data_IF_331166739920
#
_entry.id   IF_331166739920
#
_cell.length_a   1.000
_cell.length_b   1.000
_cell.length_c   1.000
_cell.angle_alpha   90.00
_cell.angle_beta   90.00
_cell.angle_gamma   90.00
#
_symmetry.space_group_name_H-M   'P 1'
#
loop_
_entity.id
_entity.type
_entity.pdbx_description
1 polymer ?
#
# COMPACT_ATOMS: atom_id res chain seq x y z
N UNK A 1 12.35 -4.23 8.76
CA UNK A 1 12.02 -5.88 8.12
C UNK A 1 10.58 -6.24 8.30
N UNK A 2 10.02 -6.82 7.23
CA UNK A 2 8.91 -7.27 7.78
C UNK A 2 8.70 -8.99 7.09
N UNK A 3 7.93 -9.84 7.85
CA UNK A 3 7.86 -10.85 7.71
C UNK A 3 7.20 -11.52 7.77
N UNK A 4 6.53 -12.03 6.95
CA UNK A 4 5.47 -13.21 7.18
C UNK A 4 5.27 -14.50 6.97
N UNK A 5 5.01 -15.17 7.72
CA UNK A 5 5.06 -16.55 8.17
C UNK A 5 4.23 -17.29 8.09
N UNK A 6 4.14 -18.69 7.40
CA UNK A 6 3.33 -19.88 7.28
C UNK A 6 1.78 -19.50 7.15
N UNK A 7 1.32 -18.00 6.52
CA UNK A 7 -0.20 -17.73 6.48
C UNK A 7 -0.53 -18.49 5.65
N UNK A 8 -2.30 -19.14 6.36
CA UNK A 8 -3.13 -19.83 5.50
C UNK A 8 -4.51 -19.08 5.94
N UNK A 9 -5.33 -18.93 4.60
CA UNK A 9 -6.61 -17.79 4.44
C UNK A 9 -7.44 -18.74 3.63
N UNK A 10 -8.83 -18.99 4.59
CA UNK A 10 -9.67 -19.49 3.44
C UNK A 10 -10.46 -18.48 3.65
N UNK A 11 -11.38 -18.89 2.97
CA UNK A 11 -13.22 -18.22 2.58
C UNK A 11 -13.83 -19.23 2.46
N UNK A 12 -15.31 -19.71 2.87
CA UNK A 12 -15.52 -21.02 3.11
C UNK A 12 -15.05 -22.25 2.84
N UNK A 13 -14.89 -22.87 1.97
CA UNK A 13 -14.30 -23.73 1.36
C UNK A 13 -13.15 -23.43 0.58
N UNK A 14 -12.90 -22.38 0.16
CA UNK A 14 -12.15 -21.93 -0.80
C UNK A 14 -10.64 -21.31 -0.06
N UNK A 15 -9.63 -22.48 -0.33
CA UNK A 15 -8.26 -22.12 0.08
C UNK A 15 -7.37 -20.86 -0.63
N UNK A 16 -7.18 -19.56 0.06
CA UNK A 16 -6.78 -19.09 -1.19
C UNK A 16 -5.29 -18.76 -0.82
N UNK A 17 -5.06 -18.95 0.67
CA UNK A 17 -3.20 -19.17 0.95
C UNK A 17 -3.61 -20.39 1.40
N UNK A 18 -1.73 -20.49 1.32
CA UNK A 18 -1.65 -21.93 2.30
C UNK A 18 0.10 -22.18 2.09
N UNK A 19 0.54 -21.71 3.33
CA UNK A 19 1.78 -21.92 4.07
C UNK A 19 2.88 -20.81 3.19
N UNK A 20 1.95 -19.30 3.01
CA UNK A 20 2.60 -18.51 2.66
C UNK A 20 3.56 -18.05 3.48
N UNK A 21 4.77 -17.66 2.73
CA UNK A 21 5.99 -17.02 3.28
C UNK A 21 6.08 -16.09 2.48
N UNK A 22 6.83 -14.60 3.01
CA UNK A 22 7.14 -13.57 2.65
C UNK A 22 8.46 -12.65 3.13
N UNK A 23 9.46 -12.43 2.57
CA UNK A 23 9.97 -11.67 3.36
C UNK A 23 10.28 -9.74 2.72
N UNK A 24 10.34 -8.79 3.39
CA UNK A 24 10.10 -7.73 2.62
C UNK A 24 11.61 -7.12 3.49
N UNK A 25 12.97 -6.89 3.23
CA UNK A 25 14.12 -6.54 3.77
C UNK A 25 14.08 -4.96 3.66
N UNK A 26 14.36 -4.05 4.84
CA UNK A 26 14.83 -2.93 4.53
C UNK A 26 15.03 -2.02 3.59
N UNK A 27 14.80 -1.25 3.36
CA UNK A 27 15.12 -0.47 1.67
C UNK A 27 14.86 -1.35 0.58
N UNK A 28 13.90 -1.93 0.54
CA UNK A 28 13.31 -2.70 -0.60
C UNK A 28 12.49 -2.81 -1.48
N UNK A 29 11.86 -2.41 -2.40
CA UNK A 29 11.18 -2.54 -3.49
C UNK A 29 10.68 -3.96 -3.99
N UNK A 30 9.81 -4.67 -2.71
CA UNK A 30 9.16 -6.40 -3.21
C UNK A 30 8.19 -6.43 -4.00
N UNK A 31 7.81 -6.94 -5.53
CA UNK A 31 7.25 -6.98 -5.95
C UNK A 31 6.22 -8.74 -5.74
N UNK A 32 4.78 -8.95 -5.80
CA UNK A 32 4.09 -9.94 -5.88
C UNK A 32 3.38 -9.90 -7.49
N UNK A 33 3.72 -11.33 -8.06
CA UNK A 33 3.01 -10.91 -9.16
C UNK A 33 2.39 -12.07 -9.53
N UNK A 34 1.37 -12.69 -10.60
CA UNK A 34 0.18 -14.00 -10.56
C UNK A 34 -0.90 -13.22 -11.59
N UNK A 35 -1.97 -14.49 -11.50
CA UNK A 35 -2.83 -14.15 -11.99
C UNK A 35 -3.72 -13.16 -11.51
N UNK A 36 -5.08 -12.89 -12.29
CA UNK A 36 -6.05 -12.13 -11.81
C UNK A 36 -6.86 -13.15 -10.69
N UNK A 37 -6.91 -12.71 -9.64
CA UNK A 37 -8.06 -13.48 -8.85
C UNK A 37 -7.56 -14.32 -7.90
N UNK A 38 -6.19 -14.51 -8.11
CA UNK A 38 -5.27 -15.61 -7.37
C UNK A 38 -4.91 -15.84 -5.91
N UNK A 39 -5.00 -14.18 -4.94
CA UNK A 39 -5.15 -14.84 -3.89
C UNK A 39 -4.04 -13.30 -3.63
N UNK A 40 -3.72 -12.43 -4.59
CA UNK A 40 -2.36 -11.06 -4.16
C UNK A 40 -2.85 -10.56 -3.55
N UNK A 41 -4.08 -9.67 -3.70
CA UNK A 41 -5.21 -8.88 -2.36
C UNK A 41 -5.54 -9.28 -1.38
N UNK A 42 -5.28 -10.66 -1.21
CA UNK A 42 -5.74 -10.96 -0.36
C UNK A 42 -4.30 -11.58 1.00
N UNK A 43 -2.97 -11.21 0.78
CA UNK A 43 -1.94 -10.72 1.04
C UNK A 43 -1.60 -9.88 1.63
N UNK A 44 -2.09 -8.31 0.51
CA UNK A 44 -2.33 -7.32 1.22
C UNK A 44 -3.44 -7.26 2.24
N UNK A 45 -4.72 -7.49 1.86
CA UNK A 45 -5.16 -7.03 3.05
C UNK A 45 -5.40 -7.64 4.53
N UNK A 46 -4.67 -8.87 4.46
CA UNK A 46 -3.72 -9.77 5.44
C UNK A 46 -2.75 -8.56 6.38
N UNK A 47 -1.90 -8.03 6.00
CA UNK A 47 -0.97 -7.55 5.73
C UNK A 47 -1.66 -5.92 6.45
N UNK A 48 -2.74 -5.56 6.28
CA UNK A 48 -3.31 -4.62 6.46
C UNK A 48 -4.31 -4.57 7.63
N UNK A 49 -4.50 -5.64 7.98
CA UNK A 49 -5.26 -6.01 9.18
C UNK A 49 -7.39 -6.33 8.65
N UNK A 50 -7.40 -6.38 7.45
CA UNK A 50 -8.35 -6.05 6.97
C UNK A 50 -9.24 -7.72 7.39
N UNK A 51 -8.20 -8.65 6.89
CA UNK A 51 -8.55 -9.68 6.84
C UNK A 51 -8.17 -10.71 8.47
N UNK A 52 -8.11 -11.80 9.38
CA UNK A 52 -7.57 -12.03 10.39
C UNK A 52 -6.72 -13.27 9.42
N UNK A 53 -5.94 -14.04 9.48
CA UNK A 53 -5.03 -15.21 9.16
C UNK A 53 -5.91 -16.30 9.64
N UNK A 54 -5.70 -17.87 9.14
CA UNK A 54 -6.14 -18.74 9.62
C UNK A 54 -4.75 -19.55 10.79
N UNK A 55 -3.98 -19.17 10.46
CA UNK A 55 -2.55 -19.59 10.45
C UNK A 55 -1.23 -18.91 10.03
N UNK A 56 -0.50 -19.26 10.86
CA UNK A 56 0.58 -18.22 10.38
C UNK A 56 0.74 -16.78 11.39
N UNK A 57 1.83 -16.19 10.90
CA UNK A 57 2.32 -15.30 11.85
C UNK A 57 2.72 -13.81 10.94
N UNK A 58 2.54 -12.51 11.32
CA UNK A 58 2.97 -11.04 10.67
C UNK A 58 3.56 -10.36 11.82
N UNK A 59 4.59 -10.13 11.01
CA UNK A 59 5.58 -8.83 12.21
C UNK A 59 6.20 -8.07 11.16
N UNK A 60 6.17 -6.92 11.82
CA UNK A 60 6.95 -6.01 11.71
C UNK A 60 8.42 -5.62 12.49
N UNK A 61 9.59 -5.61 12.48
CA UNK A 61 10.95 -5.90 13.04
C UNK A 61 10.43 -7.48 13.51
N UNK A 62 10.82 -7.27 14.84
CA UNK A 62 10.65 -8.32 16.05
C UNK A 62 9.45 -8.13 16.51
N UNK A 63 8.53 -7.46 16.02
CA UNK A 63 7.18 -6.84 16.90
C UNK A 63 6.04 -8.00 15.73
N UNK A 64 5.31 -8.64 16.96
CA UNK A 64 4.30 -9.68 16.05
C UNK A 64 3.08 -8.34 15.71
N UNK A 65 2.86 -8.34 14.55
CA UNK A 65 1.92 -7.47 14.26
C UNK A 65 -0.16 -8.44 14.20
N UNK A 66 -0.04 -9.75 13.92
CA UNK A 66 -1.46 -10.32 13.40
C UNK A 66 -0.79 -11.93 13.71
N UNK A 67 -1.38 -12.84 14.29
CA UNK A 67 -1.86 -14.17 13.95
C UNK A 67 -3.13 -14.73 14.04
N UNK A 68 -3.00 -15.92 14.00
CA UNK A 68 -3.91 -16.80 14.55
C UNK A 68 -5.17 -16.80 15.63
N UNK A 69 -4.14 -16.58 16.76
CA UNK A 69 -4.81 -16.95 18.25
C UNK A 69 -4.48 -15.01 18.76
N UNK A 70 -3.64 -14.15 17.49
CA UNK A 70 -3.46 -12.32 18.51
C UNK A 70 -4.54 -11.58 17.28
N UNK A 71 -4.84 -10.80 18.20
CA UNK A 71 -5.87 -10.08 17.22
C UNK A 71 -4.71 -9.00 16.60
N UNK A 72 -5.11 -8.40 15.51
CA UNK A 72 -4.05 -7.16 14.67
C UNK A 72 -3.72 -6.12 15.74
N UNK A 73 -2.63 -5.74 15.82
CA UNK A 73 -2.32 -4.49 16.28
C UNK A 73 -3.01 -3.72 15.35
N UNK A 74 -3.37 -2.44 15.84
CA UNK A 74 -3.67 -1.86 15.07
C UNK A 74 -3.10 0.20 15.31
N UNK A 75 -2.15 -0.18 16.31
CA UNK A 75 -0.99 1.18 16.37
C UNK A 75 0.05 0.54 15.64
N UNK A 76 0.65 -0.45 15.68
CA UNK A 76 1.93 -0.91 14.98
C UNK A 76 1.12 -1.01 13.22
N UNK A 77 0.03 -1.65 12.89
CA UNK A 77 -0.38 -1.50 11.78
C UNK A 77 -1.07 -0.10 10.58
N UNK A 78 -0.97 0.86 11.69
CA UNK A 78 -0.39 2.18 11.21
C UNK A 78 0.62 2.54 9.85
N UNK A 79 1.51 1.70 10.55
CA UNK A 79 3.31 1.33 9.98
C UNK A 79 2.63 1.00 8.54
N UNK A 80 1.78 0.23 8.28
CA UNK A 80 1.48 -0.49 6.54
C UNK A 80 0.39 0.23 6.29
N UNK A 81 0.73 1.21 4.96
CA UNK A 81 -0.46 1.73 4.21
C UNK A 81 -1.02 0.77 2.81
N UNK A 82 -2.04 1.38 2.50
CA UNK A 82 -2.60 0.76 1.28
C UNK A 82 -3.24 1.40 0.04
N UNK A 83 -2.39 1.49 -1.57
CA UNK A 83 -3.02 2.68 -1.86
C UNK A 83 -4.00 1.23 -2.93
N UNK A 84 -5.60 1.08 -3.57
CA UNK A 84 -6.08 0.55 -3.64
C UNK A 84 -6.40 0.66 -5.27
N UNK A 85 -6.41 -0.29 -6.18
CA UNK A 85 -6.82 -0.42 -7.52
C UNK A 85 -7.70 0.90 -7.83
N UNK A 86 -8.69 1.20 -6.84
CA UNK A 86 -9.84 2.29 -7.61
C UNK A 86 -9.92 3.45 -6.59
N UNK A 87 -8.84 4.02 -6.53
CA UNK A 87 -8.43 5.21 -5.86
C UNK A 87 -9.44 6.02 -5.12
N UNK A 88 -10.66 6.60 -5.96
CA UNK A 88 -11.92 6.54 -5.44
C UNK A 88 -12.57 6.30 -4.49
N UNK A 89 -12.43 5.25 -4.45
CA UNK A 89 -13.69 4.03 -2.93
C UNK A 89 -12.96 4.26 -1.32
N UNK A 90 -11.72 5.00 -1.59
CA UNK A 90 -11.32 5.59 -0.83
C UNK A 90 -11.24 7.30 -0.13
N UNK A 91 -12.59 7.79 -1.00
CA UNK A 91 -12.36 8.95 -0.95
C UNK A 91 -13.90 9.37 -0.68
N UNK A 92 -14.41 10.41 0.39
CA UNK A 92 -15.53 10.76 0.57
C UNK A 92 -16.51 11.17 -0.83
N UNK A 93 -17.22 10.63 -1.40
CA UNK A 93 -17.84 11.00 -2.93
C UNK A 93 -18.38 12.85 -2.52
N UNK A 94 -19.05 12.77 -1.08
CA UNK A 94 -19.35 14.43 -0.81
C UNK A 94 -18.46 15.07 -0.07
N UNK A 95 -17.03 14.63 0.34
CA UNK A 95 -16.20 15.89 0.67
C UNK A 95 -15.41 16.46 -0.35
N UNK A 96 -14.74 17.61 0.15
CA UNK A 96 -13.73 18.05 -0.63
C UNK A 96 -12.20 17.50 -0.26
N UNK A 97 -11.46 17.06 -1.18
CA UNK A 97 -10.24 16.84 -0.92
C UNK A 97 -9.59 17.18 0.27
N UNK A 98 -9.00 18.78 -0.01
CA UNK A 98 -8.77 19.08 1.39
C UNK A 98 -9.43 19.17 2.55
N UNK A 99 -10.69 18.78 2.71
CA UNK A 99 -11.63 18.41 4.18
C UNK A 99 -10.81 16.93 4.46
N UNK A 100 -10.91 15.93 3.61
CA UNK A 100 -10.60 14.33 4.19
C UNK A 100 -8.99 14.65 4.30
N UNK A 101 -7.92 15.97 3.85
CA UNK A 101 -6.61 15.66 4.63
C UNK A 101 -6.84 16.33 6.14
N UNK A 102 -7.57 17.40 6.21
CA UNK A 102 -7.49 17.77 7.30
C UNK A 102 -8.27 17.04 8.36
N UNK A 103 -9.01 16.28 8.06
CA UNK A 103 -9.51 14.83 9.02
C UNK A 103 -8.84 14.22 9.34
N UNK A 104 -7.64 13.31 8.45
CA UNK A 104 -6.73 12.63 8.80
C UNK A 104 -5.67 13.54 9.77
N UNK A 105 -5.12 14.37 9.24
CA UNK A 105 -4.28 14.77 10.25
C UNK A 105 -4.93 15.33 11.34
N UNK A 106 -6.04 15.70 11.34
CA UNK A 106 -6.51 16.19 13.07
C UNK A 106 -7.23 15.23 13.67
N UNK A 107 -7.23 13.90 13.18
CA UNK A 107 -7.45 12.54 14.22
C UNK A 107 -6.51 11.80 14.14
N UNK A 108 -5.50 11.69 14.15
CA UNK A 108 -4.04 11.20 13.99
C UNK A 108 -2.94 12.22 14.79
N UNK A 109 -3.42 13.63 14.68
CA UNK A 109 -2.29 14.54 15.57
C UNK A 109 -1.08 14.51 14.92
N UNK A 110 -0.68 14.58 12.98
CA UNK A 110 -0.40 15.14 12.43
C UNK A 110 0.66 15.93 12.87
N UNK A 111 -0.20 17.03 12.89
CA UNK A 111 -0.10 18.60 12.72
C UNK A 111 -0.59 19.57 13.75
N UNK A 112 -0.30 20.65 14.39
CA UNK A 112 -0.89 21.56 15.24
C UNK A 112 -1.64 22.15 13.89
N UNK A 113 -2.90 23.03 14.13
CA UNK A 113 -4.22 23.54 13.53
C UNK A 113 -3.71 24.08 12.53
N UNK A 114 -2.31 25.16 12.99
CA UNK A 114 -1.89 26.18 12.14
C UNK A 114 -0.92 25.87 11.45
N UNK A 115 -0.29 24.40 11.41
CA UNK A 115 0.34 23.76 10.09
C UNK A 115 -0.08 22.50 9.86
N UNK A 116 -1.41 22.66 9.57
CA UNK A 116 -2.29 20.97 8.93
C UNK A 116 -1.98 21.86 7.10
N UNK A 117 -2.45 23.23 7.02
CA UNK A 117 -1.87 23.57 5.72
C UNK A 117 -0.37 23.41 4.89
N UNK A 118 0.26 23.52 6.07
CA UNK A 118 1.79 22.94 5.63
C UNK A 118 1.96 22.13 5.10
N UNK A 119 1.53 20.86 6.26
CA UNK A 119 1.77 19.95 5.72
C UNK A 119 0.83 19.15 4.71
N UNK A 120 -0.35 19.62 4.53
CA UNK A 120 -0.98 19.23 3.22
C UNK A 120 -0.29 19.50 2.33
N UNK A 121 0.03 20.87 2.06
CA UNK A 121 0.40 21.72 0.56
C UNK A 121 2.09 20.84 0.18
N UNK A 122 3.20 20.50 1.37
CA UNK A 122 3.52 19.45 1.20
C UNK A 122 3.76 18.07 0.88
N UNK A 123 2.69 17.04 1.52
CA UNK A 123 2.16 16.31 0.51
C UNK A 123 1.51 16.36 -0.94
N UNK A 124 0.56 17.05 -0.55
CA UNK A 124 0.36 17.18 -2.12
C UNK A 124 1.82 17.75 -3.19
N UNK A 125 2.65 18.11 -2.98
CA UNK A 125 4.23 18.65 -3.64
C UNK A 125 4.82 17.52 -4.00
N UNK A 126 4.88 16.47 -3.03
CA UNK A 126 5.30 15.07 -2.89
C UNK A 126 5.24 14.56 -4.13
N UNK A 127 3.76 14.50 -4.59
CA UNK A 127 3.49 13.64 -5.34
C UNK A 127 2.71 14.61 -6.92
N UNK A 128 3.54 15.57 -7.20
CA UNK A 128 2.63 16.33 -8.04
C UNK A 128 1.70 17.00 -8.20
N UNK A 129 1.16 17.23 -7.40
CA UNK A 129 -0.11 17.85 -7.53
C UNK A 129 -0.54 19.13 -6.78
N UNK A 130 -1.04 20.00 -7.77
CA UNK A 130 -1.21 21.92 -7.38
C UNK A 130 -2.15 21.73 -6.18
N UNK A 131 -2.07 22.92 -5.33
CA UNK A 131 -3.34 23.43 -4.00
C UNK A 131 -4.07 23.58 -4.29
N UNK A 132 -4.77 23.59 -5.54
CA UNK A 132 -6.17 24.14 -6.46
C UNK A 132 -6.75 22.61 -6.26
N UNK A 133 -6.46 21.28 -6.64
CA UNK A 133 -7.12 20.01 -6.19
C UNK A 133 -7.86 20.22 -4.54
N UNK A 134 -7.44 20.77 -3.52
CA UNK A 134 -8.01 20.75 -2.36
C UNK A 134 -9.32 21.26 -2.36
N UNK A 135 -10.05 22.25 -3.15
CA UNK A 135 -11.21 22.71 -3.61
C UNK A 135 -12.04 21.95 -4.25
N UNK A 136 -11.60 20.79 -4.89
CA UNK A 136 -12.62 20.09 -6.04
C UNK A 136 -13.21 19.14 -5.01
N UNK A 137 -13.96 18.03 -5.48
CA UNK A 137 -15.05 17.46 -5.40
C UNK A 137 -14.53 15.91 -6.27
N UNK A 138 -14.26 14.63 -5.50
CA UNK A 138 -13.24 13.87 -5.83
C UNK A 138 -13.88 13.07 -7.17
N UNK A 139 -15.58 13.40 -8.09
CA UNK A 139 -15.93 13.33 -8.90
C UNK A 139 -15.44 14.35 -10.08
N UNK A 140 -14.49 15.56 -9.55
CA UNK A 140 -14.07 16.41 -10.45
C UNK A 140 -12.56 16.66 -11.09
N UNK A 141 -11.83 15.67 -10.04
CA UNK A 141 -10.53 14.91 -10.34
C UNK A 141 -10.36 14.04 -11.41
N UNK A 142 -9.56 13.56 -12.10
CA UNK A 142 -8.88 12.87 -12.97
C UNK A 142 -8.74 11.60 -11.95
N UNK A 143 -8.61 10.28 -13.15
CA UNK A 143 -8.05 9.04 -12.04
C UNK A 143 -7.15 9.19 -11.33
N UNK A 144 -5.51 9.46 -12.50
CA UNK A 144 -4.10 9.95 -11.88
C UNK A 144 -4.25 10.62 -10.85
N UNK A 145 -4.92 11.89 -10.58
CA UNK A 145 -5.32 12.71 -9.44
C UNK A 145 -5.54 12.37 -8.38
N UNK A 146 -6.53 11.47 -8.45
CA UNK A 146 -7.46 10.46 -7.14
C UNK A 146 -6.27 9.80 -6.89
N UNK A 147 -5.41 9.01 -7.80
CA UNK A 147 -4.38 8.13 -7.29
C UNK A 147 -3.38 8.94 -6.11
N UNK A 148 -2.80 9.65 -7.48
CA UNK A 148 -1.86 10.69 -6.24
C UNK A 148 -2.60 11.25 -4.84
N UNK A 149 -3.84 11.57 -4.87
CA UNK A 149 -4.62 12.11 -3.73
C UNK A 149 -4.42 10.61 -2.56
N UNK A 150 -4.68 9.62 -3.29
CA UNK A 150 -4.70 8.75 -2.11
C UNK A 150 -2.65 8.11 -1.59
N UNK A 151 -2.34 8.54 -2.51
CA UNK A 151 -1.04 7.77 -2.48
C UNK A 151 -0.38 9.36 -0.90
N UNK A 152 -0.97 10.45 -1.27
CA UNK A 152 -0.08 11.56 -0.25
C UNK A 152 -0.92 11.37 0.54
N UNK A 153 -2.28 11.04 0.95
CA UNK A 153 -2.92 10.61 1.91
C UNK A 153 -2.31 9.55 3.55
N UNK A 154 -1.78 7.93 2.25
CA UNK A 154 -0.97 7.28 2.82
C UNK A 154 0.53 8.00 3.72
N UNK A 155 0.99 8.62 3.02
CA UNK A 155 2.26 9.13 3.14
C UNK A 155 2.56 9.64 4.30
N UNK A 156 1.26 10.45 4.81
CA UNK A 156 0.97 11.21 6.21
C UNK A 156 1.34 10.49 7.35
N UNK A 157 1.17 9.20 6.89
CA UNK A 157 1.49 8.02 7.97
C UNK A 157 2.98 7.50 8.17
N UNK A 158 4.05 8.04 7.29
CA UNK A 158 5.24 7.71 7.01
C UNK A 158 5.78 6.64 7.81
N UNK A 159 4.95 5.45 6.45
CA UNK A 159 4.80 3.66 6.32
C UNK A 159 6.37 3.52 6.49
N UNK A 160 6.24 2.33 7.29
CA UNK A 160 7.48 1.76 7.38
C UNK A 160 6.84 0.31 5.75
N UNK A 161 6.17 0.06 5.21
CA UNK A 161 5.17 -0.56 4.34
C UNK A 161 4.37 -0.01 3.75
N UNK A 162 4.51 0.69 2.14
CA UNK A 162 3.55 0.81 1.60
C UNK A 162 3.07 0.37 0.32
N UNK A 163 1.57 -0.78 0.20
CA UNK A 163 1.45 -1.80 -0.71
C UNK A 163 0.59 -0.95 -1.43
N UNK A 164 1.19 -1.29 -2.77
CA UNK A 164 0.82 -0.75 -3.86
C UNK A 164 -0.31 -1.95 -4.63
N UNK A 165 -1.12 -2.06 -4.28
CA UNK A 165 -2.67 -3.31 -4.90
C UNK A 165 -2.83 -2.88 -6.53
N UNK A 166 -2.52 -2.98 -7.13
CA UNK A 166 -2.71 -2.55 -8.95
C UNK A 166 -2.58 -1.42 -8.85
N UNK A 167 -2.65 -0.26 -7.74
CA UNK A 167 -2.32 1.32 -7.87
C UNK A 167 -2.36 1.61 -9.04
N UNK A 168 -1.54 1.43 -10.02
CA UNK A 168 -0.86 1.73 -11.12
C UNK A 168 -1.29 1.14 -12.71
N UNK A 169 -2.13 0.37 -12.24
CA UNK A 169 -3.31 0.11 -13.85
C UNK A 169 -4.22 0.53 -14.53
N UNK A 170 -4.48 1.72 -14.08
CA UNK A 170 -5.24 2.99 -14.48
C UNK A 170 -4.37 3.90 -14.97
N UNK A 171 -3.11 4.09 -15.42
CA UNK A 171 -2.52 4.96 -15.52
C UNK A 171 -1.55 4.54 -16.76
N UNK A 172 -1.40 5.50 -18.18
CA UNK A 172 -0.31 5.37 -19.22
C UNK A 172 0.96 5.12 -18.73
N UNK A 173 1.63 4.22 -19.77
CA UNK A 173 2.94 3.86 -19.18
C UNK A 173 4.07 4.71 -18.36
N UNK A 174 3.98 5.94 -19.13
CA UNK A 174 4.55 7.09 -18.86
C UNK A 174 4.45 7.66 -17.39
N UNK A 175 3.00 7.83 -16.97
CA UNK A 175 2.63 8.18 -15.80
C UNK A 175 3.16 7.54 -14.93
N UNK A 176 2.65 6.13 -15.00
CA UNK A 176 2.86 5.25 -14.15
C UNK A 176 4.57 4.74 -13.88
N UNK A 177 5.45 4.90 -14.84
CA UNK A 177 6.84 5.24 -14.41
C UNK A 177 7.18 6.39 -13.51
N UNK A 178 6.31 7.26 -13.78
CA UNK A 178 7.01 8.69 -13.25
C UNK A 178 6.07 8.55 -11.83
N UNK A 179 5.27 8.23 -11.24
CA UNK A 179 4.30 7.95 -9.92
C UNK A 179 5.61 6.85 -9.40
N UNK A 180 5.93 5.74 -10.18
CA UNK A 180 5.95 4.48 -9.06
C UNK A 180 7.55 4.85 -8.76
N UNK A 181 8.36 6.01 -9.91
CA UNK A 181 9.61 6.74 -9.88
C UNK A 181 9.56 7.53 -8.88
N UNK A 182 8.76 8.09 -8.44
CA UNK A 182 8.36 8.97 -7.14
C UNK A 182 8.29 8.68 -5.97
N UNK A 183 6.96 7.29 -5.48
CA UNK A 183 6.75 7.00 -4.58
C UNK A 183 8.29 5.95 -4.12
N UNK A 184 8.69 5.21 -5.17
CA UNK A 184 10.12 4.55 -4.48
C UNK A 184 11.65 6.08 -3.95
N UNK A 185 11.27 7.34 -4.55
CA UNK A 185 12.26 7.99 -3.73
C UNK A 185 11.46 8.32 -2.54
N UNK A 186 10.24 8.59 -2.66
CA UNK A 186 10.12 8.88 -1.14
C UNK A 186 9.60 7.92 0.19
N UNK A 187 9.84 6.74 -0.46
CA UNK A 187 9.98 5.42 0.53
C UNK A 187 11.26 5.71 1.00
N UNK A 188 12.69 5.48 -0.22
CA UNK A 188 13.57 5.27 0.42
C UNK A 188 13.87 6.66 1.51
N UNK A 189 13.30 7.85 1.17
CA UNK A 189 14.02 9.05 2.30
C UNK A 189 13.53 8.92 3.28
N UNK A 190 12.52 8.00 3.72
CA UNK A 190 11.97 7.69 4.61
C UNK A 190 12.22 6.63 5.78
N UNK A 191 13.16 5.43 4.86
CA UNK A 191 13.42 4.16 4.97
C UNK A 191 12.46 3.28 5.27
N UNK A 192 11.38 3.72 4.21
CA UNK A 192 10.30 2.75 4.12
C UNK A 192 10.00 1.54 2.94
N UNK A 193 9.57 0.94 3.14
CA UNK A 193 9.36 -0.49 1.94
C UNK A 193 8.29 -0.31 1.07
N UNK A 194 8.26 -0.71 -0.34
CA UNK A 194 7.40 -1.00 -1.35
C UNK A 194 6.54 -2.25 -0.97
N UNK A 195 5.31 -2.58 -1.44
CA UNK A 195 5.28 -3.69 -1.78
C UNK A 195 4.50 -3.39 -2.45
N UNK A 196 4.85 -3.96 -4.23
CA UNK A 196 3.64 -3.56 -6.02
C UNK A 196 3.26 -5.47 -5.94
N UNK A 197 1.77 -4.98 -6.00
CA UNK A 197 1.37 -6.05 -6.38
C UNK A 197 0.53 -6.05 -7.82
N UNK A 198 1.17 -6.63 -8.84
CA UNK A 198 0.95 -6.90 -10.00
C UNK A 198 0.22 -7.79 -11.12
N UNK A 199 -0.60 -8.25 -12.03
CA UNK A 199 -0.42 -9.05 -12.49
C UNK A 199 0.72 -8.98 -14.28
N UNK A 200 0.90 -7.47 -14.32
CA UNK A 200 2.53 -7.37 -15.32
C UNK A 200 3.65 -7.22 -14.77
N UNK A 201 4.13 -8.25 -15.22
CA UNK A 201 5.39 -9.40 -15.11
C UNK A 201 6.40 -8.31 -15.48
N UNK A 202 6.67 -7.49 -16.54
CA UNK A 202 7.72 -6.59 -16.93
C UNK A 202 7.81 -5.74 -15.86
N UNK A 203 6.37 -4.79 -15.65
CA UNK A 203 6.61 -3.91 -14.75
C UNK A 203 7.40 -4.70 -13.28
N UNK A 204 6.96 -5.24 -12.74
CA UNK A 204 7.94 -6.28 -11.62
C UNK A 204 9.07 -6.13 -11.48
N UNK A 205 9.12 -6.81 -12.78
CA UNK A 205 11.00 -7.22 -12.87
C UNK A 205 11.40 -5.65 -13.24
N UNK A 206 10.74 -4.84 -13.62
CA UNK A 206 11.63 -3.77 -13.95
C UNK A 206 11.71 -2.70 -12.79
N UNK A 207 10.68 -2.70 -12.01
CA UNK A 207 10.81 -2.07 -10.79
C UNK A 207 10.94 -2.33 -9.24
N UNK A 208 11.32 -3.61 -8.98
CA UNK A 208 10.96 -4.34 -7.89
C UNK A 208 12.59 -5.31 -7.72
N UNK A 209 12.87 -4.60 -6.50
CA UNK A 209 14.52 -5.45 -6.26
C UNK A 209 14.28 -7.19 -5.56
N UNK A 210 12.94 -7.44 -5.08
CA UNK A 210 12.57 -8.79 -4.44
C UNK A 210 11.37 -9.07 -5.28
N UNK A 211 11.05 -10.24 -6.08
CA UNK A 211 10.25 -10.66 -6.51
C UNK A 211 9.71 -12.19 -6.36
N UNK A 212 8.39 -12.01 -5.47
CA UNK A 212 7.73 -12.96 -5.28
C UNK A 212 6.44 -13.17 -6.61
N UNK A 213 7.06 -14.91 -6.96
CA UNK A 213 5.33 -15.61 -7.97
C UNK A 213 4.32 -15.94 -7.13
N UNK A 214 2.90 -15.68 -7.15
CA UNK A 214 1.86 -16.31 -7.08
C UNK A 214 1.72 -17.23 -7.22
N UNK A 215 2.11 -18.90 -6.96
CA UNK A 215 1.59 -19.94 -7.68
C UNK A 215 0.95 -20.80 -6.66
N UNK A 216 0.34 -21.55 -6.67
CA UNK A 216 -0.48 -22.71 -5.81
C UNK A 216 -0.87 -22.43 -4.73
N UNK A 217 -1.49 -21.18 -4.32
CA UNK A 217 -2.33 -20.82 -3.00
C UNK A 217 -0.85 -20.51 -2.30
N UNK A 218 0.43 -20.43 -2.49
CA UNK A 218 1.36 -19.80 -2.19
C UNK A 218 2.75 -18.87 -2.80
N UNK A 219 3.26 -18.29 -2.07
CA UNK A 219 4.90 -17.60 -3.01
C UNK A 219 5.79 -17.77 -2.80
N UNK A 220 6.54 -17.82 -4.01
CA UNK A 220 7.75 -18.89 -4.66
C UNK A 220 8.64 -17.59 -4.65
N UNK A 221 10.14 -16.78 -3.90
CA UNK A 221 10.81 -16.25 -4.73
C UNK A 221 11.59 -16.42 -5.85
N UNK A 222 11.51 -15.39 -6.28
CA UNK A 222 12.56 -15.74 -7.99
C UNK A 222 13.72 -15.37 -7.46
N UNK A 223 14.62 -15.87 -7.86
CA UNK A 223 15.88 -15.69 -8.13
C UNK A 223 16.04 -14.58 -8.95
N UNK A 224 16.18 -13.44 -9.42
CA UNK A 224 16.77 -12.37 -10.37
C UNK A 224 18.05 -12.88 -11.51
N UNK A 225 17.75 -13.14 -12.56
CA UNK A 225 18.84 -13.72 -13.36
C UNK A 225 20.13 -12.85 -13.64
#
# INVERSE_FOLDING_TARGET
MISVQNLCKQFGEKVVLENASLEIPDDCVCGIYGESGIGKSTMAKLLCGIYKPEQGEIFIDDHLLASASQSYDRKLGLQIQMVYQQPYATLDPRQKIGAGFRELIRYHHFASKEREQELTEDMLDKVGLETDILTHLPHQISGGEAQRVAIARCLLFHPRLLILDEASSMLDVSTQANVLGMIRRRMHETGGNILLISHDRPLVEFFCDQIYAFDNKTLKKENRK
#
